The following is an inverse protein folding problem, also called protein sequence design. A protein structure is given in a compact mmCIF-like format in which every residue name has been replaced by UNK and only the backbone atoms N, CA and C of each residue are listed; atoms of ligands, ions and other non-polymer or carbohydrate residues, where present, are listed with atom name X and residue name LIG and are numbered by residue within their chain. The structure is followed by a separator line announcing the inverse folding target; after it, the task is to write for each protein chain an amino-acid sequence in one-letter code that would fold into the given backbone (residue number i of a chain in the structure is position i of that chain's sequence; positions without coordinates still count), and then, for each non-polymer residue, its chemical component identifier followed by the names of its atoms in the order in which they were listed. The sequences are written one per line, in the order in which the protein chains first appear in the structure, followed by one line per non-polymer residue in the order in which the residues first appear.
data_IF_706621487736
#
_entry.id   IF_706621487736
#
_cell.length_a   1.000
_cell.length_b   1.000
_cell.length_c   1.000
_cell.angle_alpha   90.00
_cell.angle_beta   90.00
_cell.angle_gamma   90.00
#
_symmetry.space_group_name_H-M   'P 1'
#
loop_
_entity.id
_entity.type
_entity.pdbx_description
1 polymer ?
#
# COMPACT_ATOMS: atom_id res chain seq x y z
N UNK A 1 51.47 30.93 -27.44
CA UNK A 1 52.17 30.75 -26.12
C UNK A 1 51.21 30.24 -24.83
N UNK A 2 50.35 30.79 -24.81
CA UNK A 2 49.30 30.84 -23.95
C UNK A 2 49.00 29.29 -23.38
N UNK A 3 48.81 28.25 -24.32
CA UNK A 3 48.16 27.10 -24.39
C UNK A 3 49.76 25.91 -23.20
N UNK A 4 50.68 26.49 -23.77
CA UNK A 4 52.31 26.20 -22.67
C UNK A 4 52.18 26.97 -21.35
N UNK A 5 51.63 27.67 -21.20
CA UNK A 5 51.84 28.44 -20.00
C UNK A 5 50.70 27.39 -19.10
N UNK A 6 49.48 27.51 -19.61
CA UNK A 6 48.10 27.02 -19.00
C UNK A 6 48.96 25.41 -18.81
N UNK A 7 49.52 24.74 -19.44
CA UNK A 7 49.94 23.20 -19.48
C UNK A 7 51.00 23.67 -18.07
N UNK A 8 51.86 24.39 -17.99
CA UNK A 8 52.63 24.21 -16.87
C UNK A 8 51.99 24.60 -15.49
N UNK A 9 50.97 25.53 -15.42
CA UNK A 9 50.56 26.06 -14.22
C UNK A 9 49.53 24.71 -13.90
N UNK A 10 48.86 23.48 -14.55
CA UNK A 10 48.07 22.30 -14.03
C UNK A 10 49.23 21.60 -14.03
N UNK A 11 50.52 21.07 -14.57
CA UNK A 11 51.64 20.36 -13.69
C UNK A 11 51.79 21.07 -12.45
N UNK A 12 52.14 22.16 -12.21
CA UNK A 12 52.50 22.78 -11.08
C UNK A 12 51.68 22.50 -9.86
N UNK A 13 50.03 23.06 -10.27
CA UNK A 13 49.13 22.52 -9.20
C UNK A 13 49.47 20.67 -8.78
N UNK A 14 49.12 20.18 -9.85
CA UNK A 14 49.43 18.65 -9.36
C UNK A 14 50.57 18.02 -8.66
N UNK A 15 51.15 18.46 -9.10
CA UNK A 15 52.61 18.45 -8.31
C UNK A 15 52.71 19.04 -6.89
N UNK A 16 51.98 20.06 -6.27
CA UNK A 16 51.76 20.64 -5.33
C UNK A 16 50.82 19.92 -4.07
N UNK A 17 49.70 19.39 -5.13
CA UNK A 17 48.81 18.84 -4.31
C UNK A 17 49.39 17.22 -4.21
N UNK A 18 49.89 16.55 -5.11
CA UNK A 18 50.80 15.30 -5.11
C UNK A 18 52.10 15.30 -3.78
N UNK A 19 52.56 16.30 -3.53
CA UNK A 19 53.54 16.06 -2.38
C UNK A 19 52.47 16.21 -0.71
N UNK A 20 51.49 16.83 -1.07
CA UNK A 20 50.85 17.26 0.53
C UNK A 20 50.29 16.10 0.97
N UNK A 21 50.20 14.79 0.31
CA UNK A 21 49.65 13.66 1.30
C UNK A 21 50.84 13.33 2.28
N UNK A 22 50.34 13.65 3.45
CA UNK A 22 51.26 13.14 4.78
C UNK A 22 50.31 12.27 5.12
N UNK A 23 50.95 10.65 5.28
CA UNK A 23 49.91 9.86 5.94
C UNK A 23 49.47 10.19 7.05
N UNK A 24 48.10 10.12 7.33
CA UNK A 24 47.52 10.05 8.33
C UNK A 24 47.27 8.59 8.38
N UNK A 25 47.30 8.38 10.40
CA UNK A 25 47.49 7.22 11.33
C UNK A 25 46.10 7.39 11.28
N UNK A 26 44.78 5.93 11.47
CA UNK A 26 43.91 5.73 11.58
C UNK A 26 43.54 6.70 13.18
N UNK A 27 42.11 7.11 13.62
CA UNK A 27 41.80 6.92 14.96
C UNK A 27 41.11 6.18 15.35
N UNK A 28 41.52 5.85 16.86
CA UNK A 28 40.27 4.89 17.38
C UNK A 28 39.56 4.92 17.56
N UNK A 29 38.55 3.90 17.46
CA UNK A 29 36.68 3.53 18.03
C UNK A 29 36.15 4.25 18.61
N UNK A 30 35.28 4.70 18.75
CA UNK A 30 34.66 5.41 19.64
C UNK A 30 33.20 4.65 20.35
N UNK A 31 33.28 4.10 21.66
CA UNK A 31 32.21 3.28 22.47
C UNK A 31 30.76 4.25 22.57
N UNK A 32 30.01 3.54 22.60
CA UNK A 32 28.40 4.89 22.58
C UNK A 32 28.53 5.17 23.50
N UNK A 33 28.45 6.33 23.95
CA UNK A 33 27.66 7.18 25.34
C UNK A 33 26.56 7.42 24.80
N UNK A 34 25.88 7.17 26.55
CA UNK A 34 24.51 7.29 26.69
C UNK A 34 24.08 8.73 26.37
N UNK A 35 23.04 9.33 26.01
CA UNK A 35 22.59 10.28 25.44
C UNK A 35 21.15 11.10 25.52
N UNK A 36 20.10 10.39 26.05
CA UNK A 36 18.68 10.94 26.17
C UNK A 36 18.23 11.53 24.88
N UNK A 37 17.28 10.94 23.91
CA UNK A 37 15.78 11.10 23.85
C UNK A 37 14.85 9.63 24.42
N UNK A 38 13.65 10.21 25.35
CA UNK A 38 13.30 8.89 25.48
C UNK A 38 12.29 8.25 24.97
N UNK A 39 13.11 7.16 24.15
CA UNK A 39 12.76 6.03 23.54
C UNK A 39 13.70 5.01 24.18
N UNK A 40 13.73 4.18 25.32
CA UNK A 40 14.10 3.04 25.55
C UNK A 40 14.06 2.10 24.10
N UNK A 41 14.86 1.37 23.50
CA UNK A 41 14.81 0.69 22.26
C UNK A 41 13.86 -0.65 22.91
N UNK A 42 13.06 -0.46 22.94
CA UNK A 42 11.87 -1.87 22.79
C UNK A 42 12.36 -3.05 22.52
N UNK A 43 12.57 -3.88 23.32
CA UNK A 43 12.81 -5.37 22.34
C UNK A 43 11.34 -5.61 21.97
N UNK A 44 11.58 -6.83 21.06
CA UNK A 44 10.40 -7.73 20.43
C UNK A 44 9.65 -8.67 21.60
N UNK A 45 10.31 -8.86 22.41
CA UNK A 45 9.47 -9.27 23.86
C UNK A 45 8.35 -8.14 24.28
N UNK A 46 9.32 -6.85 24.69
CA UNK A 46 8.12 -5.96 25.42
C UNK A 46 7.06 -5.51 24.61
N UNK A 47 7.35 -5.66 22.95
CA UNK A 47 6.35 -4.86 22.14
C UNK A 47 4.93 -6.47 22.12
N UNK A 48 5.12 -7.44 21.99
CA UNK A 48 4.57 -8.47 22.27
C UNK A 48 3.80 -8.37 23.67
N UNK A 49 4.29 -8.11 24.88
CA UNK A 49 3.62 -8.28 26.20
C UNK A 49 2.99 -6.90 25.99
N UNK A 50 2.80 -5.57 25.40
CA UNK A 50 2.27 -4.31 25.26
C UNK A 50 0.69 -4.79 24.61
N UNK A 51 0.60 -5.85 23.36
CA UNK A 51 -0.08 -5.74 22.08
C UNK A 51 -1.15 -6.94 23.47
N UNK A 52 -0.20 -7.91 24.01
CA UNK A 52 -0.95 -9.13 24.90
C UNK A 52 -2.32 -8.24 25.80
N UNK A 53 -1.49 -7.16 26.14
CA UNK A 53 -2.17 -6.36 27.59
C UNK A 53 -3.12 -5.38 26.85
N UNK A 54 -3.06 -4.63 25.80
CA UNK A 54 -3.90 -3.55 25.25
C UNK A 54 -5.05 -4.60 24.50
N UNK A 55 -5.38 -5.94 24.67
CA UNK A 55 -6.74 -6.62 24.88
C UNK A 55 -7.27 -6.07 25.87
N UNK A 56 -7.95 -4.84 25.65
CA UNK A 56 -8.82 -4.58 26.59
C UNK A 56 -10.24 -4.70 26.22
N UNK A 57 -10.95 -5.41 27.39
CA UNK A 57 -12.64 -6.48 26.92
C UNK A 57 -13.44 -5.54 26.09
N UNK A 58 -13.55 -5.85 25.13
CA UNK A 58 -15.07 -5.06 23.83
C UNK A 58 -16.20 -5.28 25.25
N UNK A 59 -16.99 -3.86 25.38
CA UNK A 59 -18.08 -3.62 26.02
C UNK A 59 -19.21 -4.31 25.39
N UNK A 60 -19.97 -5.03 26.35
CA UNK A 60 -21.51 -5.93 26.39
C UNK A 60 -21.76 -5.70 24.88
N UNK A 61 -21.79 -6.84 23.76
CA UNK A 61 -22.49 -6.59 23.05
C UNK A 61 -24.37 -6.59 23.29
N UNK A 62 -25.12 -5.69 22.55
CA UNK A 62 -26.49 -5.34 23.20
C UNK A 62 -27.23 -6.91 22.85
N UNK A 63 -27.54 -7.87 23.94
CA UNK A 63 -28.34 -9.13 23.44
C UNK A 63 -29.42 -8.73 22.26
N UNK A 64 -29.62 -9.08 21.40
CA UNK A 64 -30.62 -9.63 20.16
C UNK A 64 -32.17 -9.62 20.49
N UNK A 65 -33.09 -9.00 20.28
CA UNK A 65 -34.05 -8.89 20.49
C UNK A 65 -34.23 -10.95 20.48
N UNK A 66 -35.57 -11.18 20.92
CA UNK A 66 -36.00 -12.58 20.61
C UNK A 66 -36.49 -12.81 19.49
N UNK A 67 -36.13 -13.50 18.43
CA UNK A 67 -36.73 -13.69 17.39
C UNK A 67 -37.78 -14.35 17.29
N UNK A 68 -38.86 -13.59 17.29
CA UNK A 68 -40.15 -14.64 16.74
C UNK A 68 -40.22 -15.67 16.00
N UNK A 69 -40.13 -17.20 16.84
CA UNK A 69 -40.12 -18.07 16.14
C UNK A 69 -41.44 -18.52 15.19
N UNK A 70 -41.62 -18.23 14.09
CA UNK A 70 -42.85 -18.72 13.47
C UNK A 70 -43.35 -19.55 13.82
N UNK A 71 -45.14 -19.61 13.93
CA UNK A 71 -45.78 -20.40 14.56
C UNK A 71 -45.65 -21.54 13.38
N UNK A 72 -45.79 -23.26 13.63
CA UNK A 72 -45.98 -23.70 12.24
C UNK A 72 -47.02 -23.96 11.62
N UNK A 73 -47.28 -23.32 10.41
CA UNK A 73 -48.76 -23.38 9.88
C UNK A 73 -49.16 -24.69 9.52
N UNK A 74 -50.02 -25.37 9.65
CA UNK A 74 -50.78 -26.33 9.99
C UNK A 74 -51.24 -26.77 8.53
N UNK A 75 -50.52 -26.96 7.37
CA UNK A 75 -51.00 -27.23 6.41
C UNK A 75 -52.05 -28.13 6.12
N UNK A 76 -53.12 -27.65 6.24
CA UNK A 76 -54.67 -28.62 6.34
C UNK A 76 -54.36 -29.50 4.94
N UNK A 77 -54.47 -30.50 4.68
CA UNK A 77 -54.68 -31.11 3.41
C UNK A 77 -56.04 -31.76 3.15
N UNK A 78 -56.33 -30.82 2.59
CA UNK A 78 -58.15 -31.47 1.55
C UNK A 78 -57.57 -31.03 0.44
N UNK A 79 -57.28 -31.37 -0.32
CA UNK A 79 -57.25 -31.47 -1.71
C UNK A 79 -58.56 -31.86 -2.18
N UNK A 80 -59.44 -31.08 -3.08
CA UNK A 80 -60.66 -31.37 -3.40
C UNK A 80 -59.80 -32.42 -4.90
N UNK A 81 -60.35 -33.17 -5.48
CA UNK A 81 -60.69 -33.75 -6.61
C UNK A 81 -60.72 -32.81 -7.91
N UNK A 82 -59.72 -32.30 -8.60
CA UNK A 82 -59.64 -31.44 -9.82
C UNK A 82 -60.48 -32.37 -10.84
N UNK A 83 -61.13 -31.58 -12.02
CA UNK A 83 -61.43 -32.48 -13.32
C UNK A 83 -59.80 -32.73 -14.33
N UNK A 84 -59.79 -33.85 -14.32
CA UNK A 84 -58.99 -34.37 -15.36
C UNK A 84 -58.94 -33.00 -16.83
N UNK A 85 -59.21 -32.04 -17.00
CA UNK A 85 -59.06 -31.28 -18.33
C UNK A 85 -57.81 -31.18 -18.29
N UNK A 86 -57.49 -30.71 -19.93
CA UNK A 86 -56.29 -31.41 -21.02
C UNK A 86 -55.25 -30.50 -20.07
N UNK A 87 -53.92 -30.87 -19.52
CA UNK A 87 -53.05 -30.04 -18.90
C UNK A 87 -52.24 -30.08 -19.74
N UNK A 88 -52.25 -29.27 -20.41
CA UNK A 88 -50.80 -28.72 -21.09
C UNK A 88 -49.54 -28.57 -20.49
N UNK A 89 -48.88 -29.23 -20.17
CA UNK A 89 -48.22 -29.77 -19.11
C UNK A 89 -46.09 -29.09 -19.72
N UNK A 90 -46.57 -27.77 -19.72
CA UNK A 90 -45.61 -26.93 -20.39
C UNK A 90 -44.67 -26.65 -18.86
N UNK A 91 -43.58 -27.86 -18.97
CA UNK A 91 -42.87 -28.15 -17.34
C UNK A 91 -42.06 -27.10 -16.94
N UNK A 92 -42.10 -25.87 -18.42
CA UNK A 92 -41.48 -24.42 -17.83
C UNK A 92 -42.08 -23.74 -17.57
N UNK A 93 -43.21 -23.85 -17.11
CA UNK A 93 -44.22 -22.85 -16.84
C UNK A 93 -44.88 -23.56 -15.22
N UNK A 94 -44.93 -24.70 -15.17
CA UNK A 94 -45.51 -25.25 -14.30
C UNK A 94 -44.57 -25.17 -12.83
N UNK A 95 -43.09 -25.20 -13.24
CA UNK A 95 -42.34 -25.52 -11.96
C UNK A 95 -41.67 -23.72 -11.51
N UNK A 96 -41.73 -23.55 -10.38
CA UNK A 96 -41.62 -22.39 -9.73
C UNK A 96 -40.12 -21.75 -9.72
N UNK A 97 -39.31 -22.90 -10.21
CA UNK A 97 -37.82 -22.27 -10.11
C UNK A 97 -37.17 -21.62 -11.12
N UNK A 98 -38.21 -21.79 -12.53
CA UNK A 98 -37.68 -21.64 -13.37
C UNK A 98 -38.26 -20.12 -13.71
N UNK A 99 -39.56 -19.73 -12.99
CA UNK A 99 -40.21 -18.53 -12.94
C UNK A 99 -38.75 -17.44 -11.81
N UNK A 100 -38.29 -18.09 -11.12
CA UNK A 100 -37.87 -17.92 -9.93
C UNK A 100 -36.27 -17.12 -10.37
N UNK A 101 -35.22 -17.57 -11.68
CA UNK A 101 -34.43 -17.70 -12.51
C UNK A 101 -34.74 -16.76 -13.53
N UNK A 102 -35.59 -16.84 -14.25
CA UNK A 102 -35.77 -15.76 -15.15
C UNK A 102 -36.55 -14.77 -14.43
N UNK A 103 -37.08 -14.26 -13.48
CA UNK A 103 -36.83 -12.75 -13.03
C UNK A 103 -35.76 -12.19 -11.95
N UNK A 104 -34.71 -13.03 -11.76
CA UNK A 104 -33.66 -13.09 -11.07
C UNK A 104 -33.12 -12.49 -12.46
N UNK A 105 -32.50 -13.21 -13.51
CA UNK A 105 -32.13 -13.19 -14.49
C UNK A 105 -32.88 -11.53 -15.26
N UNK A 106 -33.63 -11.42 -15.23
CA UNK A 106 -34.43 -9.74 -15.48
C UNK A 106 -34.04 -8.88 -14.38
N UNK A 107 -34.06 -8.94 -13.38
CA UNK A 107 -33.38 -7.99 -12.49
C UNK A 107 -31.95 -7.95 -11.92
N UNK A 108 -31.40 -8.67 -12.79
CA UNK A 108 -30.06 -9.20 -12.97
C UNK A 108 -29.24 -7.81 -13.97
N UNK A 109 -30.54 -7.85 -15.28
CA UNK A 109 -29.77 -7.42 -16.65
C UNK A 109 -30.72 -5.36 -16.18
N UNK A 110 -31.69 -5.38 -15.77
CA UNK A 110 -31.96 -4.44 -15.02
C UNK A 110 -31.08 -3.65 -13.93
N UNK A 111 -29.93 -3.90 -13.33
CA UNK A 111 -29.60 -3.48 -12.45
C UNK A 111 -28.01 -2.27 -12.81
N UNK A 112 -28.47 -1.47 -12.67
CA UNK A 112 -27.76 0.08 -13.39
C UNK A 112 -26.29 -1.04 -12.94
N UNK A 113 -25.55 -0.50 -14.01
CA UNK A 113 -24.10 -1.39 -13.78
C UNK A 113 -23.30 0.09 -12.73
N UNK A 114 -21.74 -0.69 -12.11
CA UNK A 114 -21.53 0.21 -11.04
C UNK A 114 -20.99 1.17 -11.77
N UNK A 115 -20.40 1.27 -13.18
CA UNK A 115 -20.38 2.78 -13.57
C UNK A 115 -21.57 3.90 -13.57
N UNK A 116 -22.82 3.06 -14.10
CA UNK A 116 -23.74 4.27 -13.98
C UNK A 116 -24.05 4.55 -12.82
N UNK A 117 -23.80 4.18 -11.64
CA UNK A 117 -24.10 4.42 -10.11
C UNK A 117 -23.43 5.06 -9.88
N UNK A 118 -21.78 5.28 -10.18
CA UNK A 118 -21.07 6.32 -9.64
C UNK A 118 -21.02 7.45 -10.76
N UNK A 119 -22.12 8.49 -10.65
CA UNK A 119 -22.30 9.97 -10.96
C UNK A 119 -21.34 10.33 -10.46
N UNK A 120 -19.92 10.24 -11.68
CA UNK A 120 -18.88 11.11 -11.82
C UNK A 120 -19.36 12.43 -11.98
N UNK A 121 -20.47 13.09 -12.62
CA UNK A 121 -20.65 14.25 -12.88
C UNK A 121 -20.62 15.29 -11.68
N UNK A 122 -21.09 14.70 -10.69
CA UNK A 122 -20.96 15.61 -9.32
C UNK A 122 -19.84 15.78 -8.27
N UNK A 123 -18.65 15.30 -9.31
CA UNK A 123 -17.60 15.33 -8.28
C UNK A 123 -16.74 17.08 -8.60
N UNK A 124 -17.02 17.83 -7.56
CA UNK A 124 -16.61 19.64 -7.38
C UNK A 124 -14.93 18.69 -7.26
N UNK A 125 -14.13 18.25 -8.32
CA UNK A 125 -12.64 18.03 -7.67
C UNK A 125 -12.45 19.66 -7.79
N UNK A 126 -11.85 19.96 -6.37
CA UNK A 126 -11.28 21.05 -5.30
C UNK A 126 -9.35 20.87 -6.05
N UNK A 127 -9.26 21.91 -6.60
CA UNK A 127 -7.87 21.93 -6.15
C UNK A 127 -6.87 21.23 -5.23
N UNK A 128 -6.01 20.45 -5.54
CA UNK A 128 -4.98 19.74 -4.11
C UNK A 128 -6.16 18.55 -3.42
N UNK A 129 -7.48 18.11 -3.57
CA UNK A 129 -8.02 17.49 -2.86
C UNK A 129 -7.34 15.88 -3.01
N UNK A 130 -6.62 15.70 -4.23
CA UNK A 130 -5.53 14.25 -4.01
C UNK A 130 -4.72 14.00 -3.82
N UNK A 131 -3.96 15.22 -3.43
CA UNK A 131 -3.04 15.54 -2.97
C UNK A 131 -2.08 14.21 -1.70
N UNK A 132 -3.05 13.84 -1.23
CA UNK A 132 -2.69 12.87 -0.22
C UNK A 132 -2.22 11.24 -0.88
N UNK A 133 -2.83 11.15 -1.86
CA UNK A 133 -3.36 10.00 -2.84
C UNK A 133 -2.12 10.35 -3.86
N UNK A 134 -1.23 11.40 -4.15
CA UNK A 134 -0.07 11.55 -5.03
C UNK A 134 1.20 10.75 -4.32
N UNK A 135 1.23 9.81 -5.37
CA UNK A 135 2.67 9.32 -4.32
C UNK A 135 4.44 9.76 -5.13
N UNK A 136 4.61 10.12 -3.98
CA UNK A 136 5.73 10.61 -3.98
C UNK A 136 6.55 9.85 -5.12
N UNK A 137 7.29 10.67 -6.01
CA UNK A 137 7.99 9.73 -6.88
C UNK A 137 9.51 9.94 -6.08
N UNK A 138 10.09 8.68 -5.14
CA UNK A 138 11.51 8.88 -5.00
C UNK A 138 12.66 9.23 -6.01
N UNK A 139 13.50 9.68 -5.99
CA UNK A 139 14.50 9.42 -6.93
C UNK A 139 14.93 8.30 -7.02
N UNK A 140 15.61 7.46 -8.37
CA UNK A 140 15.96 6.69 -8.54
C UNK A 140 17.29 6.55 -7.45
N UNK A 141 17.80 5.66 -7.10
CA UNK A 141 19.16 5.22 -6.24
C UNK A 141 20.44 5.68 -7.28
N UNK A 142 20.27 5.94 -8.88
CA UNK A 142 21.68 6.38 -9.38
C UNK A 142 21.42 7.69 -9.50
N UNK A 143 20.11 8.40 -9.62
CA UNK A 143 19.96 9.82 -9.56
C UNK A 143 20.17 10.53 -8.16
N UNK A 144 20.11 10.06 -7.03
CA UNK A 144 20.50 10.35 -6.34
C UNK A 144 21.91 10.31 -5.93
N UNK A 145 22.61 9.56 -6.23
CA UNK A 145 24.08 9.48 -6.25
C UNK A 145 24.53 10.97 -7.59
N UNK A 146 24.22 10.53 -8.71
CA UNK A 146 24.84 11.85 -9.70
C UNK A 146 24.51 13.10 -9.13
N UNK A 147 23.71 13.27 -8.06
CA UNK A 147 23.21 14.51 -7.20
C UNK A 147 24.19 14.61 -6.31
N UNK A 148 24.75 13.69 -5.10
CA UNK A 148 25.83 13.38 -4.47
C UNK A 148 27.17 13.85 -5.00
N UNK A 149 27.54 13.36 -6.44
CA UNK A 149 28.42 14.02 -6.76
C UNK A 149 28.79 15.27 -7.29
N UNK A 150 27.86 15.45 -7.56
CA UNK A 150 28.15 17.13 -7.90
C UNK A 150 28.28 18.10 -6.69
N UNK A 151 27.37 17.63 -5.48
CA UNK A 151 28.08 18.13 -4.24
C UNK A 151 29.47 18.08 -3.42
N UNK A 152 30.52 18.72 -3.40
CA UNK A 152 31.92 18.57 -3.25
C UNK A 152 31.49 18.27 -1.44
N UNK A 153 30.45 18.63 -1.09
CA UNK A 153 30.71 17.74 0.87
C UNK A 153 30.03 16.29 0.24
N UNK A 154 29.03 15.75 -0.60
CA UNK A 154 28.92 15.03 -0.48
C UNK A 154 29.88 13.87 -1.17
N UNK A 155 30.58 14.54 -2.51
CA UNK A 155 31.24 13.45 -2.85
C UNK A 155 31.92 12.43 -2.87
N UNK A 156 32.50 12.19 -1.55
CA UNK A 156 33.32 10.94 -0.92
C UNK A 156 32.44 9.76 -0.65
N UNK A 157 31.39 10.34 -0.56
CA UNK A 157 30.13 9.06 0.04
C UNK A 157 29.50 8.52 -1.45
N UNK A 158 29.17 9.58 -2.56
CA UNK A 158 29.04 9.12 -3.62
C UNK A 158 30.10 8.12 -4.11
N UNK A 159 31.35 8.50 -4.09
CA UNK A 159 31.99 7.81 -4.84
C UNK A 159 32.68 6.07 -3.94
N UNK A 160 31.92 6.28 -3.09
CA UNK A 160 32.14 5.09 -2.17
C UNK A 160 31.13 4.15 -2.20
N UNK A 161 29.99 4.99 -2.81
CA UNK A 161 28.59 4.05 -2.72
C UNK A 161 28.75 3.56 -4.71
N UNK A 162 29.50 4.22 -5.31
CA UNK A 162 30.00 4.09 -6.88
C UNK A 162 30.46 2.94 -6.73
N UNK A 163 32.03 2.97 -6.20
CA UNK A 163 32.52 1.73 -6.20
C UNK A 163 31.61 0.22 -5.35
N UNK A 164 31.18 0.27 -4.66
CA UNK A 164 30.10 -0.96 -3.93
C UNK A 164 29.60 -1.09 -4.42
N UNK A 165 28.45 -0.70 -6.10
CA UNK A 165 28.07 -0.80 -6.93
C UNK A 165 28.46 -1.76 -7.80
N UNK A 166 29.35 -1.04 -8.45
CA UNK A 166 30.46 -1.66 -9.44
C UNK A 166 31.27 -3.02 -8.79
N UNK A 167 31.39 -2.68 -7.94
CA UNK A 167 31.79 -4.93 -7.20
C UNK A 167 30.66 -5.59 -6.79
N UNK A 168 29.70 -5.21 -7.21
CA UNK A 168 28.45 -5.87 -6.59
C UNK A 168 27.71 -6.38 -8.14
N UNK A 169 27.62 -5.96 -8.84
CA UNK A 169 26.63 -6.04 -10.00
C UNK A 169 27.57 -5.90 -11.46
#
# INVERSE_FOLDING_TARGET
MEIKIIVWIIIGLIYIFSRSKKKQTPPPTPTPEAGSDGHRPMTFEELLQEIQQGKKVEEPVPVPAPVVVPRPMVQSTYAEPKPLEDVDYDYRKQDRIYEIYDQATREAFQRPSLEETMKLEDTIVRYKQFKSYEKESRPSLARQYALELRDPTNFRKAFIMSEILNRRF
#
